data_IF_736522184321
#
_entry.id   IF_736522184321
#
_cell.length_a   1.000
_cell.length_b   1.000
_cell.length_c   1.000
_cell.angle_alpha   90.00
_cell.angle_beta   90.00
_cell.angle_gamma   90.00
#
_symmetry.space_group_name_H-M   'P 1'
#
loop_
_entity.id
_entity.type
_entity.pdbx_description
1 polymer ?
#
# COMPACT_ATOMS: atom_id res chain seq x y z
N UNK A 1 -36.54 -1.47 -27.34
CA UNK A 1 -35.48 0.05 -27.40
C UNK A 1 -34.11 -0.28 -25.99
N UNK A 2 -33.22 0.20 -26.33
CA UNK A 2 -32.28 0.13 -25.29
C UNK A 2 -32.62 1.12 -24.18
N UNK A 3 -33.66 0.99 -22.73
CA UNK A 3 -33.49 2.10 -21.58
C UNK A 3 -32.23 1.97 -21.52
N UNK A 4 -31.80 3.45 -21.40
CA UNK A 4 -30.70 3.99 -21.06
C UNK A 4 -31.01 3.80 -19.64
N UNK A 5 -29.94 3.29 -18.78
CA UNK A 5 -29.76 3.18 -17.66
C UNK A 5 -29.68 3.89 -16.92
N UNK A 6 -29.91 4.66 -15.61
CA UNK A 6 -29.58 5.78 -14.72
C UNK A 6 -27.61 5.26 -13.89
N UNK A 7 -26.74 5.68 -14.39
CA UNK A 7 -25.91 5.22 -13.85
C UNK A 7 -25.09 6.47 -13.08
N UNK A 8 -24.93 6.45 -11.55
CA UNK A 8 -24.38 7.29 -11.22
C UNK A 8 -22.70 7.15 -10.37
N UNK A 9 -21.84 7.30 -10.44
CA UNK A 9 -20.64 7.24 -9.87
C UNK A 9 -20.13 8.21 -8.90
N UNK A 10 -19.78 8.06 -7.53
CA UNK A 10 -19.68 8.53 -6.68
C UNK A 10 -18.07 8.52 -6.23
N UNK A 11 -17.00 9.21 -5.49
CA UNK A 11 -15.67 8.73 -5.15
C UNK A 11 -15.97 10.09 -3.55
N UNK A 12 -16.08 9.03 -2.78
CA UNK A 12 -15.59 9.84 -1.26
C UNK A 12 -14.27 9.53 -1.23
N UNK A 13 -13.75 10.40 -0.40
CA UNK A 13 -12.42 10.71 0.27
C UNK A 13 -12.82 11.00 1.46
N UNK A 14 -11.97 10.58 2.58
CA UNK A 14 -11.78 11.44 3.91
C UNK A 14 -10.68 11.73 4.37
N UNK A 15 -10.56 13.54 4.84
CA UNK A 15 -9.57 13.78 4.89
C UNK A 15 -8.53 13.07 5.76
N UNK A 16 -7.14 12.96 5.05
CA UNK A 16 -6.02 12.53 6.13
C UNK A 16 -5.11 13.71 6.92
N UNK A 17 -6.27 13.86 8.47
CA UNK A 17 -5.76 14.75 9.51
C UNK A 17 -3.96 14.34 9.66
N UNK A 18 -2.76 15.38 9.53
CA UNK A 18 -2.14 14.98 10.15
C UNK A 18 -1.89 14.52 11.47
N UNK A 19 -1.09 13.43 11.87
CA UNK A 19 -1.00 13.20 13.59
C UNK A 19 0.47 13.96 14.23
N UNK A 20 -0.57 14.84 15.01
CA UNK A 20 0.68 15.09 15.59
C UNK A 20 1.46 14.28 16.82
N UNK A 21 3.03 14.23 16.82
CA UNK A 21 3.46 13.49 17.80
C UNK A 21 3.06 13.42 18.70
N UNK A 22 2.48 13.83 19.60
CA UNK A 22 1.83 13.61 20.95
C UNK A 22 0.20 12.44 20.89
N UNK A 23 -0.46 11.89 19.20
CA UNK A 23 -0.95 10.89 19.34
C UNK A 23 -0.67 9.77 19.71
N UNK A 24 0.96 9.70 19.71
CA UNK A 24 1.32 7.84 19.27
C UNK A 24 0.55 7.14 21.04
N UNK A 25 0.42 5.91 21.05
CA UNK A 25 0.26 5.21 22.27
C UNK A 25 1.65 5.66 23.31
N UNK A 26 2.12 5.77 24.44
CA UNK A 26 3.06 5.39 25.47
C UNK A 26 3.66 4.04 24.82
N UNK A 27 4.94 4.23 24.43
CA UNK A 27 5.93 3.08 24.89
C UNK A 27 5.45 1.96 26.12
N UNK A 28 4.91 0.93 25.80
CA UNK A 28 5.30 0.38 27.04
C UNK A 28 6.38 -0.50 27.37
N UNK A 29 7.12 0.07 28.16
CA UNK A 29 8.19 -0.26 28.88
C UNK A 29 7.78 -1.55 29.27
N UNK A 30 7.85 -2.56 28.84
CA UNK A 30 7.52 -3.72 30.25
C UNK A 30 8.49 -3.84 30.93
N UNK A 31 8.35 -3.01 32.49
CA UNK A 31 9.48 -3.67 33.07
C UNK A 31 9.45 -5.17 33.67
N UNK A 32 10.47 -5.48 34.05
CA UNK A 32 10.64 -7.80 34.31
C UNK A 32 9.57 -7.67 35.58
N UNK A 33 8.16 -7.87 35.40
CA UNK A 33 7.77 -8.41 36.77
C UNK A 33 8.30 -9.84 37.30
N UNK A 34 8.88 -9.75 38.23
CA UNK A 34 9.26 -10.88 39.34
C UNK A 34 7.98 -11.68 40.01
N UNK A 35 7.66 -12.93 39.55
CA UNK A 35 7.28 -14.09 40.76
C UNK A 35 6.22 -15.03 39.12
N UNK A 36 7.08 -16.23 40.12
CA UNK A 36 6.07 -17.61 39.31
C UNK A 36 6.43 -18.39 40.85
N UNK A 37 5.65 -18.72 41.84
CA UNK A 37 5.55 -20.05 42.30
C UNK A 37 5.95 -21.56 41.36
N UNK A 38 7.24 -22.08 41.99
CA UNK A 38 6.97 -23.50 41.80
C UNK A 38 6.18 -24.52 41.55
N UNK A 39 5.37 -25.27 41.27
CA UNK A 39 5.19 -27.11 41.90
C UNK A 39 6.22 -27.67 40.92
N UNK A 40 6.57 -28.75 42.13
CA UNK A 40 7.31 -29.89 41.64
C UNK A 40 6.62 -30.97 40.83
N UNK A 41 6.51 -31.78 40.17
CA UNK A 41 6.60 -32.93 40.15
C UNK A 41 7.60 -34.52 40.51
N UNK A 42 7.40 -35.52 40.99
CA UNK A 42 8.64 -36.20 41.56
C UNK A 42 9.34 -37.13 40.63
N UNK A 43 10.78 -37.36 40.80
CA UNK A 43 11.18 -38.27 39.91
C UNK A 43 10.89 -39.83 39.87
N UNK A 44 11.38 -40.92 39.17
CA UNK A 44 11.44 -42.04 39.54
C UNK A 44 13.00 -41.85 38.32
N UNK A 45 13.60 -43.49 38.30
CA UNK A 45 14.81 -43.65 37.64
C UNK A 45 14.69 -44.81 36.37
N UNK A 46 16.00 -44.78 35.77
CA UNK A 46 17.10 -45.45 35.70
C UNK A 46 16.40 -47.01 35.16
N UNK A 47 16.73 -47.46 33.30
CA UNK A 47 17.84 -48.17 33.43
C UNK A 47 18.34 -48.53 31.90
N UNK A 48 19.32 -47.90 31.42
CA UNK A 48 19.59 -48.62 29.68
C UNK A 48 20.73 -50.00 30.33
N UNK A 49 20.14 -51.31 29.03
CA UNK A 49 21.56 -51.18 28.64
C UNK A 49 20.89 -51.18 26.93
N UNK A 50 22.11 -51.02 26.12
CA UNK A 50 22.44 -51.82 24.91
C UNK A 50 22.84 -52.71 24.60
N UNK A 51 22.48 -53.57 23.53
CA UNK A 51 23.51 -53.73 22.12
C UNK A 51 22.53 -53.28 21.05
N UNK A 52 23.40 -53.58 19.71
CA UNK A 52 24.51 -53.83 19.26
C UNK A 52 25.24 -52.96 17.73
N UNK A 53 25.15 -53.91 17.01
CA UNK A 53 25.88 -53.38 15.47
C UNK A 53 24.84 -53.96 14.21
N UNK A 54 24.90 -53.37 13.24
CA UNK A 54 25.05 -53.84 11.83
C UNK A 54 25.48 -52.49 11.03
N UNK A 55 26.57 -52.71 9.82
CA UNK A 55 26.74 -52.21 8.66
C UNK A 55 26.30 -52.52 7.59
N UNK A 56 26.26 -51.20 6.57
CA UNK A 56 26.21 -51.69 5.32
C UNK A 56 26.64 -50.29 4.42
N UNK A 57 27.45 -50.42 4.07
CA UNK A 57 27.98 -49.32 2.93
C UNK A 57 26.60 -49.51 1.51
N UNK A 58 26.36 -48.46 0.59
CA UNK A 58 27.32 -48.92 -0.91
C UNK A 58 28.13 -47.06 -1.01
N UNK A 59 28.72 -47.40 -1.75
CA UNK A 59 29.71 -47.26 -2.98
C UNK A 59 29.44 -45.33 -3.05
N UNK A 60 30.61 -44.72 -3.74
CA UNK A 60 30.53 -43.47 -4.04
C UNK A 60 30.48 -43.47 -5.47
N UNK A 61 29.49 -42.86 -6.50
CA UNK A 61 29.74 -42.47 -7.92
C UNK A 61 29.75 -40.82 -7.82
N UNK A 62 31.34 -40.39 -7.92
CA UNK A 62 31.63 -38.90 -8.49
C UNK A 62 31.08 -38.29 -9.68
N UNK A 63 30.04 -37.48 -10.16
CA UNK A 63 29.47 -36.55 -10.64
C UNK A 63 29.65 -35.33 -10.89
N UNK A 64 31.03 -34.15 -11.18
CA UNK A 64 30.85 -33.22 -10.85
C UNK A 64 30.01 -32.29 -11.78
N UNK A 65 28.91 -31.54 -10.85
CA UNK A 65 28.27 -30.76 -11.72
C UNK A 65 29.34 -29.66 -12.24
N UNK A 66 28.93 -29.17 -13.64
CA UNK A 66 29.48 -28.53 -14.48
C UNK A 66 29.29 -27.19 -13.61
N UNK A 67 29.74 -26.22 -12.90
CA UNK A 67 29.84 -24.92 -12.56
C UNK A 67 29.25 -24.07 -13.56
N UNK A 68 28.27 -24.44 -14.01
CA UNK A 68 27.72 -23.44 -15.09
C UNK A 68 26.71 -22.22 -14.39
N UNK A 69 27.87 -21.34 -14.00
CA UNK A 69 27.13 -19.95 -12.89
C UNK A 69 26.43 -18.97 -14.04
N UNK A 70 25.15 -19.66 -14.40
CA UNK A 70 24.42 -18.59 -15.08
C UNK A 70 24.20 -17.33 -14.34
N UNK A 71 24.70 -16.19 -15.04
CA UNK A 71 24.97 -15.00 -14.50
C UNK A 71 23.06 -14.32 -13.96
N UNK A 72 22.91 -14.49 -13.13
CA UNK A 72 21.43 -14.03 -13.11
C UNK A 72 22.06 -12.18 -13.33
N UNK A 73 21.13 -12.18 -14.23
CA UNK A 73 20.81 -10.51 -14.53
C UNK A 73 20.39 -9.72 -13.68
N UNK A 74 20.92 -9.62 -12.84
CA UNK A 74 20.88 -8.68 -11.82
C UNK A 74 20.03 -7.45 -12.67
N UNK A 75 18.37 -7.84 -12.22
CA UNK A 75 17.34 -7.59 -12.65
C UNK A 75 16.78 -6.17 -12.19
N UNK A 76 17.24 -4.76 -12.98
CA UNK A 76 17.67 -3.61 -12.30
C UNK A 76 16.59 -2.80 -12.30
N UNK A 77 16.15 -2.99 -10.92
CA UNK A 77 14.81 -2.52 -10.46
C UNK A 77 15.36 -1.07 -10.75
N UNK A 78 14.10 -0.50 -11.04
CA UNK A 78 14.19 0.83 -11.78
C UNK A 78 14.50 2.46 -10.44
N UNK A 79 15.51 2.70 -10.24
CA UNK A 79 15.75 3.59 -9.74
C UNK A 79 15.02 5.05 -10.50
N UNK A 80 14.62 5.90 -10.02
CA UNK A 80 14.19 6.97 -10.25
C UNK A 80 15.41 8.04 -11.00
N UNK A 81 15.13 7.91 -12.21
CA UNK A 81 16.46 8.61 -13.23
C UNK A 81 16.44 10.23 -12.73
N UNK A 82 15.64 10.96 -11.69
CA UNK A 82 15.04 12.11 -11.46
C UNK A 82 14.95 12.50 -9.80
N UNK A 83 15.54 11.56 -8.92
CA UNK A 83 15.38 11.63 -7.61
C UNK A 83 16.28 12.91 -7.04
N UNK A 84 15.98 13.71 -6.51
CA UNK A 84 16.36 15.01 -6.15
C UNK A 84 17.73 14.31 -5.08
N UNK A 85 18.75 15.06 -5.11
CA UNK A 85 19.58 14.71 -3.78
C UNK A 85 19.27 14.82 -2.64
N UNK A 86 18.12 15.97 -2.83
CA UNK A 86 17.41 16.60 -1.23
C UNK A 86 16.27 17.01 -1.54
N UNK A 87 15.08 15.91 -0.86
CA UNK A 87 13.93 16.18 -1.34
C UNK A 87 13.44 17.00 -0.28
N UNK A 88 13.74 17.94 0.34
CA UNK A 88 13.30 19.01 0.71
C UNK A 88 13.04 20.03 -0.28
N UNK A 89 13.57 20.30 -1.41
CA UNK A 89 13.59 21.03 -2.21
C UNK A 89 12.77 21.07 -3.30
N UNK A 90 11.95 19.68 -3.19
CA UNK A 90 10.74 19.36 -3.39
C UNK A 90 9.48 20.31 -3.03
N UNK A 91 8.97 21.17 -4.12
CA UNK A 91 7.67 22.40 -2.94
C UNK A 91 6.87 21.84 -3.74
N UNK A 92 5.24 21.67 -3.15
CA UNK A 92 4.43 21.04 -3.90
C UNK A 92 3.39 22.52 -4.36
N UNK A 93 3.59 23.13 -5.84
CA UNK A 93 3.04 24.44 -6.16
C UNK A 93 1.54 24.26 -6.37
N UNK A 94 1.26 22.95 -6.21
CA UNK A 94 0.05 22.81 -6.92
C UNK A 94 -1.28 23.11 -5.38
N UNK A 95 -0.52 22.53 -4.36
CA UNK A 95 -1.04 23.21 -3.21
C UNK A 95 -0.83 24.57 -2.51
N UNK A 96 -0.11 24.95 -2.87
CA UNK A 96 0.60 26.44 -2.86
C UNK A 96 -0.36 27.27 -3.66
N UNK A 97 -0.66 26.92 -4.64
CA UNK A 97 -1.85 27.95 -5.61
C UNK A 97 -3.24 27.55 -5.30
N UNK A 98 -3.47 26.25 -4.09
CA UNK A 98 -4.60 25.61 -4.10
C UNK A 98 -5.46 25.18 -5.35
N UNK A 99 -4.70 24.72 -6.32
CA UNK A 99 -5.11 24.75 -7.60
C UNK A 99 -6.75 23.56 -7.34
N UNK A 100 -7.37 23.98 -7.96
CA UNK A 100 -8.50 23.32 -8.91
C UNK A 100 -8.55 21.68 -9.09
N UNK A 101 -9.76 20.99 -8.22
CA UNK A 101 -9.58 19.38 -8.81
C UNK A 101 -10.09 19.15 -10.28
N UNK A 102 -9.42 18.38 -10.90
CA UNK A 102 -9.35 17.96 -12.08
C UNK A 102 -10.07 16.73 -12.26
N UNK A 103 -11.28 16.93 -12.73
CA UNK A 103 -12.57 15.83 -13.19
C UNK A 103 -11.65 14.62 -13.74
N UNK A 104 -11.76 12.99 -13.64
CA UNK A 104 -11.46 12.09 -14.07
C UNK A 104 -12.04 11.96 -15.27
N UNK A 105 -11.20 12.24 -16.68
CA UNK A 105 -11.76 12.21 -17.96
C UNK A 105 -11.97 11.62 -19.15
N UNK A 106 -11.58 10.48 -18.21
CA UNK A 106 -12.67 8.92 -19.20
C UNK A 106 -13.41 8.65 -19.07
N UNK A 107 -14.14 7.04 -19.38
CA UNK A 107 -15.23 6.70 -19.49
C UNK A 107 -15.10 6.25 -17.45
N UNK A 108 -16.53 6.89 -17.39
CA UNK A 108 -16.78 5.94 -15.67
C UNK A 108 -17.22 4.48 -15.26
N UNK A 109 -17.86 4.47 -16.91
CA UNK A 109 -18.65 2.94 -16.99
C UNK A 109 -18.34 1.97 -17.81
N UNK A 110 -17.34 2.08 -18.81
CA UNK A 110 -16.24 1.08 -19.52
C UNK A 110 -15.51 0.56 -18.91
N UNK A 111 -14.90 -0.59 -19.27
CA UNK A 111 -13.33 -0.90 -18.93
C UNK A 111 -12.93 0.20 -19.86
N UNK A 112 -12.32 0.09 -18.44
CA UNK A 112 -10.43 0.74 -19.46
C UNK A 112 -9.18 0.09 -19.75
N UNK A 113 -8.95 0.85 -20.56
CA UNK A 113 -7.38 0.63 -20.54
C UNK A 113 -6.37 1.52 -20.02
N UNK A 114 -5.08 0.95 -20.48
CA UNK A 114 -3.64 1.94 -20.17
C UNK A 114 -4.20 3.19 -20.88
N UNK A 115 -3.97 3.09 -22.35
CA UNK A 115 -4.22 4.42 -22.68
C UNK A 115 -5.60 5.54 -22.22
N UNK A 116 -6.64 4.92 -22.02
CA UNK A 116 -7.36 5.59 -20.81
C UNK A 116 -7.22 5.93 -19.58
N UNK A 117 -6.19 5.31 -19.08
CA UNK A 117 -5.86 5.73 -17.10
C UNK A 117 -4.66 6.58 -17.68
N UNK A 118 -3.75 6.19 -18.71
CA UNK A 118 -2.72 7.49 -18.94
C UNK A 118 -3.31 9.13 -19.71
N UNK A 119 -4.52 8.95 -20.14
CA UNK A 119 -5.42 10.23 -20.51
C UNK A 119 -5.35 10.71 -19.57
N UNK A 120 -6.20 10.08 -18.61
CA UNK A 120 -7.19 10.77 -17.25
C UNK A 120 -6.06 11.22 -16.76
N UNK A 121 -4.50 11.02 -16.30
CA UNK A 121 -3.67 11.14 -15.71
C UNK A 121 -2.77 12.39 -16.13
N UNK A 122 -2.85 11.97 -17.81
CA UNK A 122 -1.75 13.57 -18.54
C UNK A 122 -2.73 14.55 -18.45
N UNK A 123 -4.10 14.74 -18.56
CA UNK A 123 -5.32 15.84 -18.30
C UNK A 123 -5.19 16.90 -16.58
N UNK A 124 -4.74 15.77 -16.17
CA UNK A 124 -4.10 16.63 -14.17
C UNK A 124 -2.84 17.11 -14.44
N UNK A 125 -1.95 15.82 -14.97
CA UNK A 125 -0.66 16.45 -15.20
C UNK A 125 -0.18 17.97 -15.95
N UNK A 126 -1.23 18.15 -16.97
CA UNK A 126 -1.16 19.49 -17.87
C UNK A 126 -1.48 20.46 -16.88
N UNK A 127 -2.32 20.47 -15.77
CA UNK A 127 -2.70 21.45 -15.07
C UNK A 127 -1.67 21.49 -13.79
N UNK A 128 -0.73 20.44 -13.47
CA UNK A 128 -0.07 20.16 -12.68
C UNK A 128 1.53 20.76 -12.27
N UNK A 129 2.04 22.36 -12.22
CA UNK A 129 3.25 22.88 -12.27
C UNK A 129 4.28 21.91 -12.09
N UNK A 130 4.05 20.99 -10.60
CA UNK A 130 4.80 20.25 -10.19
C UNK A 130 5.90 19.09 -11.13
N UNK A 131 4.96 19.11 -12.46
CA UNK A 131 5.27 17.85 -13.07
C UNK A 131 5.03 18.22 -14.55
N UNK A 132 6.54 17.91 -15.02
CA UNK A 132 6.81 18.31 -16.87
C UNK A 132 6.60 16.93 -17.47
N UNK A 133 6.52 15.73 -17.41
CA UNK A 133 6.51 14.36 -17.77
C UNK A 133 5.16 13.28 -17.82
N UNK A 134 5.12 12.92 -19.30
CA UNK A 134 3.49 12.08 -19.19
C UNK A 134 3.80 11.52 -17.90
N UNK A 135 2.32 10.34 -17.45
CA UNK A 135 2.24 9.21 -17.07
C UNK A 135 1.81 8.55 -18.52
N UNK A 136 3.06 7.23 -18.22
CA UNK A 136 3.14 6.25 -18.46
C UNK A 136 2.92 4.74 -18.38
N UNK A 137 2.41 3.80 -18.58
CA UNK A 137 1.86 3.07 -17.89
C UNK A 137 2.02 1.50 -18.62
N UNK A 138 2.71 0.29 -17.87
CA UNK A 138 3.10 -0.43 -19.01
C UNK A 138 1.93 -1.33 -20.23
N UNK A 139 2.20 -1.83 -20.56
CA UNK A 139 1.36 -2.12 -21.86
C UNK A 139 0.25 -3.07 -21.22
N UNK A 140 -0.89 -3.22 -21.65
CA UNK A 140 -2.13 -3.61 -20.97
C UNK A 140 -2.09 -4.72 -20.86
N UNK A 141 -1.49 -5.93 -21.04
CA UNK A 141 -1.10 -7.48 -20.88
C UNK A 141 0.25 -7.96 -20.00
N UNK A 142 0.79 -6.77 -19.21
CA UNK A 142 1.33 -6.50 -17.65
C UNK A 142 0.78 -5.83 -17.06
N UNK A 143 0.20 -4.20 -17.28
CA UNK A 143 -1.06 -4.04 -16.35
C UNK A 143 -2.28 -5.02 -15.52
N UNK A 144 -2.82 -5.72 -16.46
CA UNK A 144 -4.18 -6.58 -16.26
C UNK A 144 -3.36 -7.81 -15.42
N UNK A 145 -2.12 -7.82 -15.09
CA UNK A 145 -1.01 -9.18 -14.31
C UNK A 145 -1.07 -8.02 -13.20
N UNK A 146 -1.37 -7.08 -12.68
CA UNK A 146 -0.56 -6.31 -11.49
C UNK A 146 -1.58 -6.48 -10.79
N UNK A 147 -1.55 -6.99 -9.40
CA UNK A 147 -2.08 -6.61 -8.52
C UNK A 147 -2.71 -5.53 -8.20
N UNK A 148 -3.70 -5.33 -7.19
CA UNK A 148 -3.90 -3.85 -6.92
C UNK A 148 -3.00 -3.42 -6.16
N UNK A 149 -2.13 -3.46 -5.19
CA UNK A 149 -1.04 -2.79 -4.58
C UNK A 149 0.13 -2.33 -5.50
N UNK A 150 -0.05 -3.76 -6.35
CA UNK A 150 1.00 -3.47 -7.80
C UNK A 150 0.53 -2.63 -8.75
N UNK A 151 -0.62 -2.10 -8.30
CA UNK A 151 -1.22 -0.82 -9.79
C UNK A 151 -0.98 0.54 -8.76
N UNK A 152 -1.56 0.29 -7.71
CA UNK A 152 -1.21 1.82 -6.87
C UNK A 152 0.20 1.86 -6.94
N UNK A 153 0.68 0.93 -6.64
CA UNK A 153 2.92 1.55 -6.04
C UNK A 153 3.51 2.05 -7.32
N UNK A 154 2.71 1.37 -8.94
CA UNK A 154 3.15 1.73 -9.83
C UNK A 154 2.59 3.29 -10.18
N UNK A 155 1.65 3.87 -9.70
CA UNK A 155 1.01 5.11 -10.13
C UNK A 155 1.54 5.83 -9.06
N UNK A 156 1.88 6.14 -7.53
CA UNK A 156 2.36 6.80 -6.99
C UNK A 156 3.63 6.69 -7.32
N UNK A 157 4.71 5.69 -7.30
CA UNK A 157 5.73 5.50 -7.63
C UNK A 157 6.63 6.57 -9.25
N UNK A 158 5.43 6.30 -9.93
CA UNK A 158 5.40 7.10 -10.83
C UNK A 158 5.21 8.90 -10.74
N UNK A 159 4.29 9.14 -10.14
CA UNK A 159 4.01 10.85 -9.54
C UNK A 159 5.30 10.92 -8.92
N UNK A 160 5.67 10.36 -8.04
CA UNK A 160 6.77 10.19 -7.23
C UNK A 160 7.95 10.70 -7.94
N UNK A 161 8.45 9.34 -8.24
CA UNK A 161 9.43 9.72 -9.75
C UNK A 161 9.72 11.06 -10.57
N UNK A 162 8.37 11.21 -10.96
CA UNK A 162 8.59 12.24 -12.38
C UNK A 162 8.26 13.71 -11.22
N UNK A 163 8.54 14.01 -10.16
CA UNK A 163 8.39 15.40 -9.48
C UNK A 163 10.14 15.16 -8.80
N UNK A 164 10.99 13.58 -9.13
CA UNK A 164 12.18 13.85 -8.37
C UNK A 164 12.49 13.34 -6.59
N UNK A 165 10.96 13.01 -6.11
CA UNK A 165 10.72 12.49 -4.56
C UNK A 165 11.05 11.11 -5.00
N UNK A 166 11.86 10.32 -4.12
CA UNK A 166 12.19 8.91 -4.05
C UNK A 166 10.70 8.15 -4.18
N UNK A 167 11.07 6.58 -4.89
CA UNK A 167 9.88 5.99 -5.37
C UNK A 167 9.75 5.53 -3.51
N UNK A 168 8.35 4.81 -3.09
CA UNK A 168 8.35 3.86 -2.13
C UNK A 168 8.98 2.47 -2.51
N UNK A 169 9.54 1.98 -1.89
CA UNK A 169 10.61 0.98 -2.24
C UNK A 169 9.70 -0.36 -2.74
N UNK A 170 8.38 -0.87 -1.96
CA UNK A 170 7.67 -1.93 -2.41
C UNK A 170 6.24 -1.91 -1.56
N UNK A 171 5.71 -3.51 -1.60
CA UNK A 171 4.74 -3.42 -0.61
C UNK A 171 5.23 -4.57 0.20
N UNK A 172 4.86 -3.80 1.29
CA UNK A 172 5.59 -4.92 2.48
C UNK A 172 4.28 -6.12 2.78
N UNK A 173 3.79 -7.40 2.97
CA UNK A 173 2.74 -8.43 2.86
C UNK A 173 2.27 -8.27 3.81
N UNK A 174 2.90 -7.78 5.42
CA UNK A 174 2.32 -7.52 6.73
C UNK A 174 1.68 -6.28 6.48
N UNK A 175 1.64 -5.21 6.10
CA UNK A 175 1.22 -4.03 5.70
C UNK A 175 -0.29 -3.89 4.65
N UNK A 176 0.21 -4.81 3.70
CA UNK A 176 -0.47 -5.11 3.03
C UNK A 176 -2.10 -6.33 3.62
N UNK A 177 -1.87 -7.02 5.04
CA UNK A 177 -2.81 -7.67 5.34
C UNK A 177 -3.71 -6.79 6.22
N UNK A 178 -2.39 -6.09 6.92
CA UNK A 178 -3.26 -4.91 7.96
C UNK A 178 -4.23 -4.07 7.06
N UNK A 179 -4.13 -3.48 5.99
CA UNK A 179 -4.61 -2.44 4.76
C UNK A 179 -5.86 -3.29 4.43
N UNK A 180 -5.82 -4.69 4.11
CA UNK A 180 -6.96 -5.46 3.90
C UNK A 180 -7.74 -5.75 4.81
N UNK A 181 -7.83 -6.07 6.00
CA UNK A 181 -8.22 -6.13 7.51
C UNK A 181 -9.12 -4.74 7.71
N UNK A 182 -8.39 -3.85 7.56
CA UNK A 182 -9.54 -2.38 7.86
C UNK A 182 -10.32 -2.17 6.61
N UNK A 183 -9.86 -2.25 5.02
CA UNK A 183 -10.82 -2.22 4.49
C UNK A 183 -12.06 -3.14 4.53
N UNK A 184 -12.03 -4.01 5.23
CA UNK A 184 -13.12 -5.49 5.22
C UNK A 184 -13.97 -4.75 6.51
N UNK A 185 -12.96 -4.14 7.36
CA UNK A 185 -13.58 -3.76 8.65
C UNK A 185 -14.70 -2.43 8.20
N UNK A 186 -14.33 -1.64 7.26
CA UNK A 186 -15.15 -0.29 6.81
C UNK A 186 -16.63 -0.79 6.18
N UNK A 187 -16.17 -1.94 5.10
CA UNK A 187 -17.24 -2.40 4.57
C UNK A 187 -18.15 -2.85 5.42
N UNK A 188 -17.61 -3.73 6.32
CA UNK A 188 -18.45 -4.38 7.13
C UNK A 188 -19.71 -3.25 8.41
N UNK A 189 -19.03 -2.32 8.13
CA UNK A 189 -19.51 -0.69 9.15
C UNK A 189 -19.54 0.62 8.52
N UNK A 190 -20.69 0.19 7.11
CA UNK A 190 -20.64 1.20 6.24
C UNK A 190 -20.72 2.89 6.77
N UNK A 191 -21.03 3.01 8.36
CA UNK A 191 -21.72 3.87 9.01
C UNK A 191 -20.39 4.73 10.12
N UNK A 192 -19.07 3.90 9.30
CA UNK A 192 -17.99 4.02 10.30
C UNK A 192 -16.78 4.01 8.92
N UNK A 193 -16.86 5.23 8.19
CA UNK A 193 -15.84 5.71 7.32
C UNK A 193 -14.98 6.45 7.89
N UNK A 194 -13.96 6.16 8.32
CA UNK A 194 -13.04 7.19 9.00
C UNK A 194 -11.23 6.39 9.24
N UNK A 195 -10.53 7.45 9.31
CA UNK A 195 -9.26 6.92 9.48
C UNK A 195 -8.87 6.57 10.71
N UNK A 196 -9.66 7.21 11.85
CA UNK A 196 -9.43 7.02 13.79
C UNK A 196 -10.96 7.83 13.37
N UNK A 197 -12.00 6.68 14.77
CA UNK A 197 -11.66 7.44 15.91
C UNK A 197 -12.73 6.12 16.89
N UNK A 198 -12.83 6.64 17.70
CA UNK A 198 -13.94 6.03 18.65
C UNK A 198 -15.03 5.53 17.94
N UNK A 199 -15.42 5.71 16.17
CA UNK A 199 -16.47 5.44 15.76
C UNK A 199 -16.06 4.40 14.28
N UNK A 200 -14.86 3.81 14.55
CA UNK A 200 -14.40 2.65 13.60
C UNK A 200 -14.23 1.91 14.29
N UNK A 201 -12.83 1.01 14.11
CA UNK A 201 -12.13 -0.17 15.14
C UNK A 201 -12.13 0.27 16.34
N UNK A 202 -11.87 1.38 16.52
CA UNK A 202 -11.30 2.51 18.36
C UNK A 202 -9.96 2.11 18.10
N UNK A 203 -9.45 2.05 17.12
CA UNK A 203 -7.73 2.07 16.66
C UNK A 203 -7.68 3.04 15.78
N UNK A 204 -6.30 3.64 16.14
CA UNK A 204 -5.66 4.38 15.17
C UNK A 204 -4.55 3.80 14.11
N UNK A 205 -4.71 3.98 13.28
CA UNK A 205 -3.54 3.51 11.55
C UNK A 205 -2.27 3.00 12.06
N UNK A 206 -1.69 3.75 12.76
CA UNK A 206 -0.56 3.30 13.93
C UNK A 206 -0.40 2.76 15.02
N UNK A 207 -1.54 2.29 15.41
CA UNK A 207 -2.41 1.19 16.02
C UNK A 207 -2.88 -0.30 15.72
N UNK A 208 -3.31 -0.24 14.55
CA UNK A 208 -3.23 -1.19 13.61
C UNK A 208 -2.17 -1.81 12.74
N UNK A 209 -1.19 -0.78 12.33
CA UNK A 209 -0.06 -1.45 11.67
C UNK A 209 0.91 -2.02 13.07
N UNK A 210 0.78 -1.47 14.42
CA UNK A 210 1.63 -1.79 15.44
C UNK A 210 1.09 -3.56 15.83
N UNK A 211 -0.13 -3.62 15.68
CA UNK A 211 -0.69 -4.69 16.30
C UNK A 211 -0.73 -5.77 15.51
N UNK A 212 -1.13 -5.89 14.54
CA UNK A 212 -1.40 -6.61 13.11
C UNK A 212 -0.50 -6.59 12.16
N UNK A 213 0.26 -5.84 11.79
CA UNK A 213 1.73 -5.71 11.36
C UNK A 213 2.99 -6.05 11.88
N UNK A 214 3.19 -5.83 12.78
CA UNK A 214 4.16 -4.99 13.83
C UNK A 214 5.19 -4.56 13.36
N UNK A 215 4.38 -3.23 13.01
CA UNK A 215 5.18 -1.49 13.04
C UNK A 215 5.05 -0.66 14.31
N UNK A 216 6.28 -0.76 14.69
CA UNK A 216 6.81 -0.03 16.11
C UNK A 216 7.57 1.00 15.86
N UNK A 217 7.29 2.39 15.70
CA UNK A 217 7.69 3.82 15.62
C UNK A 217 9.24 3.98 16.88
N UNK A 218 10.17 4.07 16.64
CA UNK A 218 11.12 4.55 17.18
C UNK A 218 11.94 2.88 17.79
N UNK A 219 11.31 1.83 17.02
CA UNK A 219 12.34 0.46 17.32
C UNK A 219 12.42 -0.09 15.76
N UNK A 220 11.57 -0.39 14.80
CA UNK A 220 11.47 -0.71 13.63
C UNK A 220 11.30 0.02 12.56
N UNK A 221 10.32 0.92 13.07
CA UNK A 221 10.25 2.55 11.97
C UNK A 221 10.55 3.66 12.70
N UNK A 222 11.09 4.52 11.67
CA UNK A 222 11.02 5.82 12.01
C UNK A 222 9.92 6.44 11.70
N UNK A 223 9.23 7.71 12.84
CA UNK A 223 8.35 8.45 12.47
C UNK A 223 8.24 9.11 11.36
N UNK A 224 6.62 8.55 10.65
CA UNK A 224 6.73 8.52 9.62
C UNK A 224 4.96 9.83 9.76
N UNK A 225 4.48 11.05 8.99
CA UNK A 225 3.54 12.07 9.76
C UNK A 225 2.46 11.45 9.30
N UNK A 226 1.79 10.71 7.82
CA UNK A 226 1.10 9.91 7.19
C UNK A 226 1.03 8.57 7.39
N UNK A 227 -0.30 7.68 8.09
CA UNK A 227 -0.14 6.65 8.23
C UNK A 227 -0.77 5.85 7.21
N UNK A 228 -2.41 6.54 6.91
CA UNK A 228 -3.19 5.52 6.16
C UNK A 228 -3.78 6.88 4.96
N UNK A 229 -4.43 6.49 3.54
CA UNK A 229 -4.81 6.69 2.73
C UNK A 229 -6.42 6.08 2.61
N UNK A 230 -7.74 6.41 2.24
CA UNK A 230 -8.74 5.53 2.57
C UNK A 230 -9.77 6.59 0.99
N UNK A 231 -10.15 5.18 -0.06
CA UNK A 231 -11.25 5.59 -1.00
C UNK A 231 -12.15 4.80 -1.28
N UNK A 232 -13.51 5.59 -1.10
CA UNK A 232 -14.39 4.73 -1.33
C UNK A 232 -15.07 5.25 -2.88
N UNK A 233 -15.27 4.19 -4.06
CA UNK A 233 -16.21 4.73 -4.96
C UNK A 233 -17.34 3.65 -4.99
N UNK A 234 -18.43 4.55 -4.98
CA UNK A 234 -20.02 3.97 -5.15
C UNK A 234 -20.70 3.99 -6.68
N UNK A 235 -20.70 3.13 -7.49
CA UNK A 235 -21.11 2.90 -8.44
C UNK A 235 -22.69 2.18 -8.56
N UNK A 236 -23.88 3.19 -9.06
CA UNK A 236 -25.37 2.89 -8.48
C UNK A 236 -25.90 2.36 -10.25
N UNK A 237 -26.80 1.41 -10.39
CA UNK A 237 -27.54 1.24 -11.66
C UNK A 237 -28.94 1.15 -11.09
N UNK A 238 -29.96 1.72 -12.07
CA UNK A 238 -31.19 1.31 -11.84
C UNK A 238 -31.56 -0.12 -12.76
N UNK A 239 -30.60 -0.74 -13.23
CA UNK A 239 -31.18 -1.85 -14.19
C UNK A 239 -31.07 -3.12 -13.47
N UNK A 240 -31.44 -4.83 -13.25
CA UNK A 240 -31.59 -5.50 -12.31
C UNK A 240 -29.91 -6.13 -12.21
N UNK A 241 -28.81 -5.24 -12.19
CA UNK A 241 -27.06 -5.55 -11.71
C UNK A 241 -26.76 -5.06 -11.44
N UNK A 242 -25.79 -5.80 -10.36
CA UNK A 242 -24.70 -4.86 -9.90
C UNK A 242 -23.84 -4.29 -10.94
N UNK A 243 -23.54 -3.02 -11.16
CA UNK A 243 -22.45 -2.56 -12.46
C UNK A 243 -21.04 -3.01 -11.77
N UNK A 244 -20.47 -2.79 -12.72
CA UNK A 244 -18.64 -2.70 -12.06
C UNK A 244 -17.84 -1.24 -12.56
N UNK A 245 -17.16 -1.62 -10.76
CA UNK A 245 -16.09 -0.15 -11.13
C UNK A 245 -14.88 -1.23 -11.78
N UNK A 246 -14.62 0.04 -12.75
CA UNK A 246 -13.52 -0.58 -13.48
C UNK A 246 -11.99 0.51 -13.01
N UNK A 247 -10.95 0.31 -12.99
CA UNK A 247 -9.76 0.37 -12.39
C UNK A 247 -9.90 1.15 -11.44
N UNK A 248 -10.45 1.10 -9.68
CA UNK A 248 -10.79 1.28 -8.40
C UNK A 248 -9.29 1.74 -7.97
N UNK A 249 -7.99 0.94 -8.66
CA UNK A 249 -6.77 1.59 -8.03
C UNK A 249 -6.45 2.65 -8.62
N UNK A 250 -6.32 2.55 -9.68
CA UNK A 250 -6.45 4.15 -11.23
C UNK A 250 -7.04 5.07 -10.43
N UNK A 251 -8.45 5.32 -10.10
CA UNK A 251 -9.45 6.07 -9.47
C UNK A 251 -8.74 6.64 -7.97
N UNK A 252 -8.75 5.88 -6.97
CA UNK A 252 -8.56 6.19 -5.69
C UNK A 252 -7.60 6.86 -6.22
N UNK A 253 -6.22 6.80 -6.58
CA UNK A 253 -4.87 7.29 -6.79
C UNK A 253 -5.01 8.86 -7.48
N UNK A 254 -5.91 8.52 -8.19
CA UNK A 254 -6.17 9.66 -9.14
C UNK A 254 -6.96 10.89 -8.45
N UNK A 255 -7.95 10.31 -7.45
CA UNK A 255 -9.06 11.03 -6.70
C UNK A 255 -7.72 12.04 -5.02
N UNK A 256 -6.86 10.74 -4.78
CA UNK A 256 -5.75 11.52 -3.99
C UNK A 256 -4.72 12.63 -4.24
N UNK A 257 -4.48 12.55 -5.47
CA UNK A 257 -3.99 13.28 -6.55
C UNK A 257 -4.28 14.36 -6.80
N UNK A 258 -5.48 14.32 -7.37
CA UNK A 258 -6.04 15.98 -8.11
C UNK A 258 -7.57 16.00 -7.81
N UNK A 259 -8.19 15.05 -6.84
CA UNK A 259 -9.53 15.44 -6.55
C UNK A 259 -9.79 15.64 -4.89
N UNK A 260 -8.54 16.44 -4.62
CA UNK A 260 -8.14 16.43 -3.36
C UNK A 260 -8.70 18.11 -2.52
N UNK A 261 -8.92 18.56 -3.14
CA UNK A 261 -8.95 20.16 -2.38
C UNK A 261 -9.97 20.28 -1.64
N UNK A 262 -11.07 19.37 -1.26
CA UNK A 262 -11.82 19.84 -0.88
C UNK A 262 -11.51 18.80 1.05
N UNK A 263 -10.29 18.13 0.94
CA UNK A 263 -10.02 17.25 1.93
C UNK A 263 -8.30 18.12 2.24
N UNK A 264 -8.30 19.60 1.85
CA UNK A 264 -7.07 20.23 1.85
C UNK A 264 -5.93 19.31 1.53
N UNK A 265 -5.96 18.68 0.53
CA UNK A 265 -4.61 18.10 -0.27
C UNK A 265 -4.36 17.19 0.73
N UNK A 266 -4.95 16.57 2.09
CA UNK A 266 -4.49 15.73 3.10
C UNK A 266 -3.68 14.26 2.23
N UNK A 267 -4.63 13.50 1.62
CA UNK A 267 -4.11 12.72 0.38
C UNK A 267 -2.81 12.94 -0.29
N UNK A 268 -2.82 13.96 -1.21
CA UNK A 268 -1.33 13.77 -1.94
C UNK A 268 -0.29 14.58 -0.98
N UNK A 269 -0.62 15.71 0.08
CA UNK A 269 0.40 15.11 1.41
C UNK A 269 0.92 14.04 2.00
N UNK A 270 0.48 12.90 1.53
CA UNK A 270 0.83 11.72 2.04
C UNK A 270 1.51 11.24 0.84
N UNK A 271 1.04 10.78 -0.32
CA UNK A 271 1.54 10.39 -1.55
C UNK A 271 2.91 10.94 -1.93
N UNK A 272 2.88 12.60 -1.79
CA UNK A 272 3.67 13.39 -2.04
C UNK A 272 4.85 13.70 -1.04
N UNK A 273 4.98 12.74 0.29
CA UNK A 273 5.48 12.88 1.35
C UNK A 273 7.10 12.81 1.34
N UNK A 274 7.81 13.63 2.46
CA UNK A 274 9.15 13.62 2.06
C UNK A 274 9.76 13.20 3.43
N UNK A 275 11.12 13.47 3.29
CA UNK A 275 11.54 13.44 4.46
C UNK A 275 11.62 11.60 5.22
N UNK A 276 11.36 10.71 4.63
CA UNK A 276 11.63 9.18 4.99
C UNK A 276 13.23 9.27 4.88
N UNK A 277 13.61 8.29 6.07
CA UNK A 277 14.87 8.17 6.41
C UNK A 277 15.86 7.26 5.30
N UNK A 278 16.71 7.46 4.59
CA UNK A 278 17.50 6.31 4.06
C UNK A 278 18.38 5.67 4.61
N UNK A 279 17.74 4.32 5.52
CA UNK A 279 18.39 3.70 6.45
C UNK A 279 17.50 2.28 6.72
N UNK A 280 16.84 2.07 5.62
CA UNK A 280 16.63 0.36 5.41
C UNK A 280 16.78 0.34 3.61
N UNK A 281 16.44 -1.28 3.65
CA UNK A 281 15.98 -1.02 2.39
C UNK A 281 17.14 -1.04 0.87
N UNK A 282 16.44 -0.92 -0.03
CA UNK A 282 17.40 -0.88 -1.19
C UNK A 282 17.56 0.99 -1.43
N UNK A 283 18.84 1.32 -1.33
CA UNK A 283 19.50 2.68 -1.62
C UNK A 283 18.35 3.29 -2.81
N UNK A 284 18.86 4.72 -2.18
CA UNK A 284 17.60 5.34 -3.07
C UNK A 284 16.16 5.54 -3.36
N UNK A 285 15.65 4.38 -2.76
CA UNK A 285 14.36 4.16 -2.36
C UNK A 285 13.95 3.87 -1.15
N UNK A 286 12.89 4.30 -0.82
CA UNK A 286 12.68 4.30 1.07
C UNK A 286 11.40 4.44 1.20
N UNK A 287 10.34 3.83 2.43
CA UNK A 287 9.61 3.55 3.07
C UNK A 287 8.72 2.16 2.11
N UNK A 288 7.76 1.69 3.12
CA UNK A 288 6.98 0.57 2.41
C UNK A 288 5.78 0.70 2.70
N UNK A 289 4.64 0.17 1.61
CA UNK A 289 3.02 0.15 1.46
C UNK A 289 2.28 -0.69 1.76
N UNK A 290 1.13 -0.80 1.67
CA UNK A 290 0.31 -2.07 1.91
C UNK A 290 -0.89 -1.57 1.60
N UNK A 291 -1.54 -1.89 0.71
CA UNK A 291 -3.08 -1.99 -0.29
C UNK A 291 -4.09 -2.59 -0.14
N UNK A 292 -4.89 -2.71 0.87
CA UNK A 292 -6.15 -3.84 0.81
C UNK A 292 -7.48 -2.87 0.15
N UNK A 293 -8.13 -3.87 -0.60
CA UNK A 293 -9.24 -3.86 -1.18
C UNK A 293 -10.41 -4.34 -1.14
N UNK A 294 -11.48 -4.26 -0.72
CA UNK A 294 -13.00 -4.65 -1.03
C UNK A 294 -13.72 -4.14 -1.78
N UNK A 295 -15.12 -5.16 -2.09
CA UNK A 295 -16.30 -4.78 -2.77
C UNK A 295 -17.27 -5.15 -1.94
N UNK A 296 -18.32 -4.21 -1.89
CA UNK A 296 -19.47 -4.62 -1.32
C UNK A 296 -20.56 -4.15 -2.27
N UNK A 297 -21.81 -5.25 -2.60
CA UNK A 297 -22.63 -5.57 -3.45
C UNK A 297 -23.85 -5.02 -2.69
N UNK A 298 -25.41 -4.18 -2.75
CA UNK A 298 -26.20 -3.50 -2.06
C UNK A 298 -27.25 -2.57 -2.63
N UNK A 299 -28.39 -3.47 -2.21
CA UNK A 299 -29.51 -2.53 -3.13
C UNK A 299 -30.33 -1.44 -2.01
N UNK A 300 -30.36 -0.06 -2.55
CA UNK A 300 -30.71 1.12 -1.76
C UNK A 300 -31.14 1.89 -2.62
N UNK A 301 -32.52 2.81 -2.76
CA UNK A 301 -33.43 3.61 -3.40
C UNK A 301 -33.57 3.37 -4.83
N UNK A 302 -34.16 2.19 -4.91
CA UNK A 302 -34.40 1.38 -6.02
C UNK A 302 -33.11 1.20 -7.27
N UNK A 303 -32.00 1.47 -6.67
CA UNK A 303 -30.61 1.09 -7.37
C UNK A 303 -29.89 -0.05 -7.06
N UNK A 304 -28.91 -0.64 -7.58
CA UNK A 304 -28.09 -1.92 -7.56
C UNK A 304 -26.57 -1.39 -7.12
N UNK A 305 -26.14 -0.77 -5.89
CA UNK A 305 -25.01 -0.43 -6.00
C UNK A 305 -23.77 -1.44 -5.82
N UNK A 306 -22.50 -1.10 -6.02
CA UNK A 306 -21.28 -1.62 -5.92
C UNK A 306 -20.82 -0.77 -5.75
N UNK A 307 -19.83 -0.71 -4.43
CA UNK A 307 -19.10 0.44 -3.65
C UNK A 307 -17.32 -0.61 -3.61
N UNK A 308 -16.54 -0.33 -4.17
CA UNK A 308 -15.65 -0.59 -3.88
C UNK A 308 -15.05 0.39 -2.56
N UNK A 309 -13.84 -0.31 -1.78
CA UNK A 309 -12.91 0.21 -0.70
C UNK A 309 -11.70 -0.07 -0.80
N UNK A 310 -10.40 1.31 -0.88
CA UNK A 310 -9.50 0.77 -0.93
C UNK A 310 -9.13 1.34 0.71
N UNK A 311 -7.67 0.66 1.32
CA UNK A 311 -7.07 1.25 2.18
C UNK A 311 -5.25 1.58 1.94
N UNK A 312 -4.94 2.42 2.01
CA UNK A 312 -3.57 2.31 1.58
C UNK A 312 -2.89 2.91 3.10
N UNK A 313 -2.09 1.86 3.70
CA UNK A 313 -1.02 2.37 4.56
C UNK A 313 0.24 2.14 4.69
N UNK A 314 1.19 2.58 5.02
CA UNK A 314 2.73 2.80 4.75
C UNK A 314 3.82 3.62 5.99
N UNK A 315 4.54 3.14 5.99
CA UNK A 315 5.63 3.59 6.91
C UNK A 315 7.01 3.58 6.65
N UNK A 316 8.09 4.49 7.51
CA UNK A 316 8.91 4.31 6.97
C UNK A 316 9.96 3.77 7.92
N UNK A 317 10.91 2.21 7.27
CA UNK A 317 11.50 1.17 8.30
C UNK A 317 12.48 1.66 8.37
N UNK A 318 13.10 0.90 9.73
CA UNK A 318 14.59 0.91 9.69
C UNK A 318 15.39 -0.04 9.68
N UNK A 319 16.45 -0.27 9.77
CA UNK A 319 17.66 -1.38 9.41
C UNK A 319 17.19 -2.62 10.42
N UNK A 320 16.33 -2.40 11.27
CA UNK A 320 16.23 -3.22 12.35
C UNK A 320 14.86 -3.77 11.53
N UNK A 321 13.95 -3.77 10.65
CA UNK A 321 13.27 -4.53 9.95
C UNK A 321 13.70 -5.07 8.58
N UNK A 322 14.91 -5.04 8.23
CA UNK A 322 15.66 -5.94 7.42
C UNK A 322 15.32 -7.57 7.02
N UNK A 323 15.23 -8.02 8.14
CA UNK A 323 14.71 -9.43 8.58
C UNK A 323 13.59 -9.89 7.06
N UNK A 324 12.15 -8.91 6.98
CA UNK A 324 11.24 -9.17 6.23
C UNK A 324 11.38 -8.39 4.95
N UNK A 325 12.44 -7.61 4.24
CA UNK A 325 12.70 -6.98 2.91
C UNK A 325 13.03 -8.03 1.94
N UNK A 326 12.98 -9.28 2.21
CA UNK A 326 13.05 -10.70 1.07
C UNK A 326 11.45 -10.56 0.74
N UNK A 327 10.57 -10.39 0.96
CA UNK A 327 9.57 -10.37 1.29
C UNK A 327 8.80 -9.24 0.16
N UNK A 328 9.23 -8.17 0.37
CA UNK A 328 8.22 -7.15 -0.12
C UNK A 328 8.69 -7.03 -1.21
N UNK A 329 7.39 -6.65 -2.04
CA UNK A 329 7.27 -7.21 -3.49
C UNK A 329 7.53 -5.65 -4.34
N UNK A 330 8.82 -5.60 -5.09
CA UNK A 330 8.99 -4.54 -5.71
C UNK A 330 8.69 -4.43 -7.27
N UNK A 331 8.41 -3.52 -8.06
CA UNK A 331 8.40 -3.33 -9.06
C UNK A 331 9.33 -2.44 -9.98
N UNK A 332 9.10 -2.32 -11.78
CA UNK A 332 9.42 -1.53 -12.09
C UNK A 332 8.53 -0.44 -12.78
N UNK A 333 9.51 0.34 -13.32
CA UNK A 333 8.69 1.69 -14.01
C UNK A 333 8.92 2.31 -15.27
N UNK A 334 8.02 1.87 -16.45
CA UNK A 334 8.10 2.28 -18.05
C UNK A 334 8.17 3.92 -18.02
N UNK A 335 9.19 4.15 -19.03
CA UNK A 335 10.24 5.35 -19.20
C UNK A 335 9.11 5.90 -20.75
#
# INVERSE_FOLDING_TARGET
>A
MKQITGVVLILFLVGCGATDKKSQPPVQTESPSTQRPSVNPPATQNNTPRPETNTLQPETKTLQPETNISQSEEKTIYLCSNTLSDENSFTDTYIQHSTDDTDWSVSKYNLLKTEDIEKAFNRARANDPTVTKPMILPPQNIWDNYTESEKVLYLVNKERCDRGLRPFEGIDPKIKSEAQNYATYLKNHPDQYAHNPHEADGRTPWQRMAQDAGVIVNQNADFFQYGENIASLSIGSTGNAFPRIYESEARAVYGWMYQDKGESYGHRNFLMAKGLQENSGLKHMEGLIGIGKTTRQYQDGGYYWTQDILVMDSFDPRSSWNNDLASVKRIELYR
#
